data_IF_833180186932
#
_entry.id   IF_833180186932
#
_cell.length_a   1.000
_cell.length_b   1.000
_cell.length_c   1.000
_cell.angle_alpha   90.00
_cell.angle_beta   90.00
_cell.angle_gamma   90.00
#
_symmetry.space_group_name_H-M   'P 1'
#
loop_
_entity.id
_entity.type
_entity.pdbx_description
1 polymer ?
#
# COMPACT_ATOMS: atom_id res chain seq x y z
N UNK A 1 37.75 -16.25 -75.44
CA UNK A 1 37.50 -16.38 -74.28
C UNK A 1 37.14 -14.20 -74.16
N UNK A 2 35.93 -14.33 -73.89
CA UNK A 2 35.83 -12.55 -74.41
C UNK A 2 34.98 -12.65 -72.73
N UNK A 3 35.59 -11.58 -71.45
CA UNK A 3 34.83 -11.50 -70.15
C UNK A 3 34.31 -10.31 -70.32
N UNK A 4 32.97 -10.02 -70.26
CA UNK A 4 32.27 -8.85 -70.56
C UNK A 4 31.71 -8.17 -69.34
N UNK A 5 31.99 -6.91 -68.59
CA UNK A 5 31.60 -6.30 -67.94
C UNK A 5 30.36 -6.54 -67.31
N UNK A 6 29.43 -6.54 -66.33
CA UNK A 6 28.04 -6.59 -65.86
C UNK A 6 27.77 -4.94 -65.25
N UNK A 7 26.87 -4.05 -66.11
CA UNK A 7 26.39 -3.21 -65.58
C UNK A 7 25.49 -2.71 -64.06
N UNK A 8 25.58 -2.52 -62.96
CA UNK A 8 24.66 -2.84 -62.03
C UNK A 8 23.97 -1.36 -61.88
N UNK A 9 22.65 -0.94 -62.32
CA UNK A 9 21.73 -0.16 -62.82
C UNK A 9 21.32 -0.01 -60.87
N UNK A 10 21.37 1.20 -60.41
CA UNK A 10 20.72 0.96 -58.70
C UNK A 10 19.68 2.23 -59.36
N UNK A 11 18.79 1.38 -58.48
CA UNK A 11 17.36 1.95 -58.66
C UNK A 11 17.25 2.87 -57.19
N UNK A 12 17.42 4.55 -57.43
CA UNK A 12 16.68 5.30 -56.33
C UNK A 12 15.34 5.31 -56.14
N UNK A 13 14.63 4.36 -55.56
CA UNK A 13 13.40 4.21 -55.29
C UNK A 13 12.95 5.40 -54.07
N UNK A 14 12.05 6.74 -54.50
CA UNK A 14 12.27 7.39 -53.46
C UNK A 14 11.11 6.94 -53.14
N UNK A 15 10.55 6.67 -52.37
CA UNK A 15 9.82 5.26 -51.29
C UNK A 15 9.11 7.36 -50.73
N UNK A 16 8.24 7.86 -50.90
CA UNK A 16 7.56 9.12 -50.31
C UNK A 16 6.71 7.95 -48.88
N UNK A 17 7.46 8.49 -47.91
CA UNK A 17 6.91 8.10 -46.79
C UNK A 17 5.84 8.91 -46.47
N UNK A 18 4.56 8.18 -46.60
CA UNK A 18 3.25 9.29 -46.12
C UNK A 18 3.56 9.45 -44.21
N UNK A 19 3.33 10.41 -43.89
CA UNK A 19 3.13 10.68 -42.13
C UNK A 19 1.99 10.35 -42.06
N UNK A 20 1.44 9.07 -41.78
CA UNK A 20 0.51 8.68 -40.55
C UNK A 20 0.18 9.56 -39.62
N UNK A 21 -0.90 10.24 -39.75
CA UNK A 21 -0.63 11.45 -38.12
C UNK A 21 -0.57 10.39 -36.73
N UNK A 22 0.74 11.05 -36.03
CA UNK A 22 0.45 10.15 -35.18
C UNK A 22 -0.67 10.31 -34.06
N UNK A 23 -0.89 8.74 -33.89
CA UNK A 23 -1.97 8.68 -32.81
C UNK A 23 -1.76 9.09 -31.54
N UNK A 24 -2.70 10.12 -31.41
CA UNK A 24 -2.82 10.55 -30.21
C UNK A 24 -2.63 9.60 -28.85
N UNK A 25 -1.86 10.29 -28.12
CA UNK A 25 -1.71 9.37 -26.99
C UNK A 25 -2.75 9.21 -25.74
N UNK A 26 -3.08 7.85 -25.43
CA UNK A 26 -4.50 7.46 -24.63
C UNK A 26 -4.14 7.52 -23.15
N UNK A 27 -3.47 8.26 -22.86
CA UNK A 27 -3.02 8.77 -21.44
C UNK A 27 -4.43 8.48 -20.19
N UNK A 28 -5.20 8.41 -20.60
CA UNK A 28 -6.24 8.68 -19.76
C UNK A 28 -7.37 8.00 -19.56
N UNK A 29 -7.98 7.45 -18.37
CA UNK A 29 -9.02 6.32 -18.17
C UNK A 29 -10.13 7.29 -17.42
N UNK A 30 -11.09 6.74 -18.15
CA UNK A 30 -12.49 6.82 -17.58
C UNK A 30 -13.02 4.98 -17.20
N UNK A 31 -13.31 5.08 -15.80
CA UNK A 31 -13.77 3.42 -15.41
C UNK A 31 -14.46 3.44 -14.12
N UNK A 32 -14.89 2.41 -13.12
CA UNK A 32 -15.81 2.73 -12.63
C UNK A 32 -15.08 2.22 -11.20
N UNK A 33 -15.17 3.52 -10.89
CA UNK A 33 -14.36 3.04 -9.49
C UNK A 33 -15.16 2.77 -8.23
N UNK A 34 -14.47 2.85 -7.22
CA UNK A 34 -15.21 2.97 -5.72
C UNK A 34 -15.01 3.94 -4.95
N UNK A 35 -15.86 4.69 -4.00
CA UNK A 35 -15.33 5.72 -2.98
C UNK A 35 -15.78 5.34 -1.92
N UNK A 36 -14.93 4.98 -0.94
CA UNK A 36 -15.20 4.54 0.47
C UNK A 36 -15.91 5.59 1.16
N UNK A 37 -16.57 4.74 1.94
CA UNK A 37 -17.80 5.52 3.19
C UNK A 37 -17.07 4.88 4.58
N UNK A 38 -17.30 5.70 5.65
CA UNK A 38 -17.10 5.00 6.85
C UNK A 38 -18.51 5.30 7.75
N UNK A 39 -19.14 4.18 8.21
CA UNK A 39 -19.92 4.40 9.30
C UNK A 39 -19.61 5.14 10.61
N UNK A 40 -20.56 6.16 10.46
CA UNK A 40 -20.19 6.99 12.09
C UNK A 40 -21.40 7.59 12.64
N UNK A 41 -22.11 7.18 13.66
CA UNK A 41 -22.78 7.85 14.07
C UNK A 41 -24.12 7.66 13.55
N UNK A 42 -24.68 6.44 12.93
CA UNK A 42 -25.28 6.15 12.01
C UNK A 42 -25.73 7.02 10.46
N UNK A 43 -24.21 7.56 10.61
CA UNK A 43 -23.91 8.44 9.35
C UNK A 43 -22.77 7.96 8.24
N UNK A 44 -23.20 7.62 7.03
CA UNK A 44 -22.46 7.47 6.04
C UNK A 44 -21.13 8.54 5.48
N UNK A 45 -20.27 8.34 5.70
CA UNK A 45 -18.91 9.58 5.71
C UNK A 45 -17.96 9.05 4.57
N UNK A 46 -18.18 10.14 3.68
CA UNK A 46 -17.26 10.00 2.56
C UNK A 46 -15.80 9.76 2.83
N UNK A 47 -15.16 8.97 2.66
CA UNK A 47 -13.00 9.06 3.01
C UNK A 47 -13.25 9.91 1.94
N UNK A 48 -11.89 11.36 2.54
CA UNK A 48 -11.45 11.97 1.38
C UNK A 48 -9.71 11.25 1.12
N UNK A 49 -9.33 10.67 2.25
CA UNK A 49 -8.07 9.53 2.45
C UNK A 49 -7.65 8.59 3.31
N UNK A 50 -6.80 8.13 3.42
CA UNK A 50 -6.67 6.34 4.16
C UNK A 50 -5.16 6.85 4.54
N UNK A 51 -4.87 7.26 6.16
CA UNK A 51 -3.72 7.28 6.81
C UNK A 51 -3.59 6.03 7.61
N UNK A 52 -1.88 5.59 7.75
CA UNK A 52 -1.85 4.26 8.27
C UNK A 52 -3.15 4.05 9.81
N UNK A 53 -3.33 4.98 10.65
CA UNK A 53 -4.14 4.98 11.79
C UNK A 53 -5.30 5.82 11.63
N UNK A 54 -5.45 6.65 10.76
CA UNK A 54 -6.28 7.78 10.73
C UNK A 54 -7.19 7.63 9.24
N UNK A 55 -8.36 8.30 9.07
CA UNK A 55 -9.21 8.60 7.94
C UNK A 55 -9.52 10.06 7.90
N UNK A 56 -9.19 10.49 7.15
CA UNK A 56 -9.01 11.94 6.85
C UNK A 56 -10.98 11.65 6.05
N UNK A 57 -11.48 12.72 6.30
CA UNK A 57 -12.76 13.45 5.66
C UNK A 57 -13.13 14.64 5.83
N UNK A 58 -13.91 14.99 5.22
CA UNK A 58 -14.61 16.97 4.87
C UNK A 58 -14.39 17.08 6.07
N UNK A 59 -13.78 18.58 6.25
CA UNK A 59 -13.67 19.15 7.25
C UNK A 59 -15.12 19.61 7.91
N UNK A 60 -16.34 19.33 7.50
CA UNK A 60 -17.71 19.42 7.89
C UNK A 60 -17.77 18.41 8.98
N UNK A 61 -17.41 16.92 8.82
CA UNK A 61 -17.34 15.99 9.54
C UNK A 61 -16.72 15.81 10.84
N UNK A 62 -15.83 16.68 11.02
CA UNK A 62 -14.30 17.08 11.72
C UNK A 62 -13.16 15.99 10.48
N UNK A 63 -12.50 17.10 10.98
CA UNK A 63 -10.88 16.89 9.98
C UNK A 63 -10.07 15.07 9.93
N UNK A 64 -10.64 14.29 10.82
CA UNK A 64 -10.03 13.00 11.23
C UNK A 64 -10.50 12.05 12.18
N UNK A 65 -10.97 10.95 11.43
CA UNK A 65 -11.41 9.70 11.94
C UNK A 65 -10.64 8.71 12.43
N UNK A 66 -9.88 8.07 14.04
CA UNK A 66 -9.03 6.96 13.95
C UNK A 66 -9.76 5.43 13.25
N UNK A 67 -8.82 5.05 12.67
CA UNK A 67 -9.27 3.70 12.14
C UNK A 67 -10.19 2.67 13.77
N UNK A 68 -9.51 2.64 14.48
CA UNK A 68 -10.07 1.75 15.67
C UNK A 68 -11.71 2.61 16.07
N UNK A 69 -12.08 3.85 15.66
CA UNK A 69 -13.07 4.19 16.04
C UNK A 69 -13.89 4.03 15.01
N UNK A 70 -14.13 3.56 13.67
CA UNK A 70 -14.91 3.35 13.15
C UNK A 70 -15.55 1.55 13.10
N UNK A 71 -16.52 1.71 12.95
CA UNK A 71 -17.30 0.31 12.93
C UNK A 71 -17.57 -0.62 12.10
N UNK A 72 -17.75 0.10 10.84
CA UNK A 72 -17.48 -0.43 9.26
C UNK A 72 -17.01 0.60 8.26
N UNK A 73 -16.82 -0.34 7.26
CA UNK A 73 -16.61 0.45 5.67
C UNK A 73 -17.56 0.45 4.89
N UNK A 74 -18.30 0.91 4.38
CA UNK A 74 -18.88 1.15 3.32
C UNK A 74 -18.33 1.56 1.89
N UNK A 75 -19.55 1.32 0.90
CA UNK A 75 -18.45 1.95 -0.20
C UNK A 75 -19.44 2.56 -1.08
N UNK A 76 -19.44 3.02 -2.59
CA UNK A 76 -20.28 3.35 -3.76
C UNK A 76 -19.36 3.47 -4.80
N UNK A 77 -20.29 2.48 -6.11
CA UNK A 77 -19.42 2.50 -7.39
C UNK A 77 -19.24 4.15 -8.10
N UNK A 78 -19.15 4.46 -8.14
CA UNK A 78 -18.64 5.65 -8.83
C UNK A 78 -17.59 6.13 -10.61
N UNK A 79 -18.39 7.09 -11.01
CA UNK A 79 -17.32 6.91 -12.54
C UNK A 79 -16.83 7.96 -12.62
N UNK A 80 -15.36 7.72 -12.53
CA UNK A 80 -14.08 8.05 -12.50
C UNK A 80 -13.11 8.30 -13.68
N UNK A 81 -12.35 9.53 -13.61
CA UNK A 81 -11.34 9.53 -15.01
C UNK A 81 -10.04 9.81 -13.70
N UNK A 82 -9.25 8.73 -14.55
CA UNK A 82 -7.74 9.15 -14.21
C UNK A 82 -6.77 9.04 -14.96
N UNK A 83 -5.50 9.82 -14.93
CA UNK A 83 -4.56 9.68 -15.72
C UNK A 83 -2.86 8.17 -15.40
N UNK A 84 -2.93 7.29 -16.49
CA UNK A 84 -1.79 6.45 -15.96
C UNK A 84 -2.82 5.01 -15.56
N UNK A 85 -2.95 3.94 -16.30
CA UNK A 85 -3.39 3.15 -16.34
C UNK A 85 -2.15 1.80 -15.37
N UNK A 86 -2.07 2.00 -13.99
CA UNK A 86 -1.48 1.23 -12.89
C UNK A 86 -1.69 -0.43 -13.52
N UNK A 87 -0.29 -1.20 -14.15
CA UNK A 87 -0.62 -2.62 -14.92
C UNK A 87 -0.55 -3.20 -13.43
N UNK A 88 -1.36 -4.59 -13.33
CA UNK A 88 -1.73 -5.43 -12.56
C UNK A 88 -1.21 -6.28 -13.06
N UNK A 89 -0.31 -7.32 -13.00
CA UNK A 89 0.50 -8.54 -13.54
C UNK A 89 0.37 -9.59 -12.16
N UNK A 90 0.29 -11.12 -13.08
CA UNK A 90 0.29 -12.62 -12.26
C UNK A 90 -0.84 -12.16 -10.77
N UNK A 91 -1.88 -11.59 -10.95
CA UNK A 91 -2.53 -11.07 -9.67
C UNK A 91 -3.00 -12.86 -9.49
N UNK A 92 -2.45 -13.59 -8.10
CA UNK A 92 -2.93 -14.18 -7.85
C UNK A 92 -3.77 -14.27 -5.94
N UNK A 93 -5.13 -15.25 -6.06
CA UNK A 93 -5.94 -14.53 -4.92
C UNK A 93 -5.50 -16.30 -4.45
N UNK A 94 -4.97 -16.27 -3.00
CA UNK A 94 -5.14 -18.07 -2.55
C UNK A 94 -5.30 -17.44 -1.00
N UNK A 95 -5.67 -18.83 -0.16
CA UNK A 95 -5.73 -19.08 1.00
C UNK A 95 -4.54 -19.43 2.02
N UNK A 96 -4.08 -19.13 3.03
CA UNK A 96 -3.03 -19.52 3.47
C UNK A 96 -3.18 -19.87 4.82
N UNK A 97 -2.36 -19.99 5.72
CA UNK A 97 -2.69 -20.90 7.40
C UNK A 97 -1.37 -18.97 8.19
N UNK A 98 -2.24 -18.64 8.90
CA UNK A 98 -1.63 -17.65 10.39
C UNK A 98 -0.39 -18.55 10.65
N UNK A 99 0.40 -18.25 11.51
CA UNK A 99 1.87 -18.44 11.91
C UNK A 99 1.11 -19.46 13.19
N UNK A 100 -0.13 -18.39 13.47
CA UNK A 100 -0.74 -19.60 14.96
C UNK A 100 -1.81 -20.31 14.51
N UNK A 101 -2.32 -20.82 13.30
CA UNK A 101 -2.58 -22.02 12.91
C UNK A 101 -1.66 -22.98 11.95
N UNK A 102 -0.96 -22.55 11.60
CA UNK A 102 0.06 -23.90 10.62
C UNK A 102 0.51 -24.35 11.51
N UNK A 103 0.23 -25.73 11.07
CA UNK A 103 0.47 -26.66 11.70
C UNK A 103 2.19 -27.38 12.09
N UNK A 104 2.80 -27.02 10.72
CA UNK A 104 4.03 -27.26 10.67
C UNK A 104 4.89 -26.15 11.93
N UNK A 105 4.57 -25.22 11.89
CA UNK A 105 4.79 -23.99 13.22
C UNK A 105 4.75 -24.60 14.33
N UNK A 106 3.70 -24.89 14.42
CA UNK A 106 3.06 -25.27 15.51
C UNK A 106 3.62 -26.32 16.29
N UNK A 107 4.32 -27.47 15.05
CA UNK A 107 5.14 -28.88 15.30
C UNK A 107 6.15 -28.22 15.88
N UNK A 108 7.09 -26.92 14.97
CA UNK A 108 8.68 -26.78 15.27
C UNK A 108 8.46 -26.40 17.10
N UNK A 109 7.29 -25.30 16.72
CA UNK A 109 7.03 -24.80 18.56
C UNK A 109 7.00 -25.98 19.62
N UNK A 110 6.48 -26.35 19.15
CA UNK A 110 6.40 -27.67 20.07
C UNK A 110 7.56 -28.58 20.23
N UNK A 111 8.05 -28.91 19.18
CA UNK A 111 9.30 -29.42 19.49
C UNK A 111 10.42 -28.83 20.14
N UNK A 112 10.27 -27.50 19.83
CA UNK A 112 11.30 -26.50 20.57
C UNK A 112 11.18 -26.43 21.98
N UNK A 113 9.84 -26.73 22.38
CA UNK A 113 9.95 -26.23 23.62
C UNK A 113 9.85 -27.58 24.54
N UNK A 114 9.51 -28.77 23.40
CA UNK A 114 10.06 -30.34 24.52
C UNK A 114 11.77 -30.14 24.27
N UNK A 115 12.37 -29.72 23.86
CA UNK A 115 13.48 -29.23 23.72
C UNK A 115 14.14 -28.77 25.01
N UNK A 116 13.84 -27.43 24.98
CA UNK A 116 14.01 -26.64 26.62
C UNK A 116 13.30 -27.64 27.76
N UNK A 117 12.09 -28.09 27.75
CA UNK A 117 11.79 -28.84 28.73
C UNK A 117 12.81 -29.44 28.98
N UNK A 118 13.25 -30.77 28.32
CA UNK A 118 14.08 -31.54 28.11
C UNK A 118 15.56 -30.83 28.92
N UNK A 119 15.83 -29.89 28.69
CA UNK A 119 17.18 -29.52 28.47
C UNK A 119 17.20 -28.77 30.26
N UNK A 120 15.77 -27.99 30.69
CA UNK A 120 15.86 -27.49 32.46
C UNK A 120 15.37 -28.93 33.03
N UNK A 121 14.94 -30.28 32.58
CA UNK A 121 15.02 -31.51 33.47
C UNK A 121 16.35 -31.86 33.74
N UNK A 122 16.95 -31.85 32.69
CA UNK A 122 18.70 -32.37 32.85
C UNK A 122 19.39 -31.44 33.51
N UNK A 123 19.44 -30.20 33.29
CA UNK A 123 20.12 -29.27 34.25
C UNK A 123 19.68 -29.64 35.34
N UNK A 124 18.15 -30.01 36.26
CA UNK A 124 18.09 -29.96 37.46
C UNK A 124 18.63 -31.07 37.92
N UNK A 125 18.40 -32.08 36.90
CA UNK A 125 19.42 -33.69 37.58
C UNK A 125 20.81 -33.75 38.05
N UNK A 126 21.36 -32.66 36.72
CA UNK A 126 22.69 -32.57 36.92
C UNK A 126 23.06 -31.90 38.24
N UNK A 127 22.38 -30.76 38.65
CA UNK A 127 22.32 -29.78 40.04
C UNK A 127 22.55 -30.93 40.88
N UNK A 128 21.26 -31.90 41.15
CA UNK A 128 21.12 -32.46 42.28
C UNK A 128 22.23 -33.74 42.23
N UNK A 129 22.34 -34.81 41.05
CA UNK A 129 23.76 -35.15 40.82
C UNK A 129 24.99 -34.79 41.65
N UNK A 130 25.07 -33.13 41.21
CA UNK A 130 26.67 -32.83 41.51
C UNK A 130 26.24 -32.27 43.01
N UNK A 131 25.33 -31.74 43.85
CA UNK A 131 24.73 -31.79 44.92
C UNK A 131 25.31 -33.24 46.23
N UNK A 132 25.13 -34.35 44.93
CA UNK A 132 25.19 -35.83 45.58
C UNK A 132 26.29 -36.18 45.86
N UNK A 133 26.87 -35.96 44.74
CA UNK A 133 29.00 -35.99 44.25
C UNK A 133 29.68 -34.95 45.57
N UNK A 134 28.94 -34.20 45.86
CA UNK A 134 29.86 -32.71 46.27
C UNK A 134 29.68 -33.40 48.40
N UNK A 135 28.50 -34.38 48.39
CA UNK A 135 28.09 -34.62 50.19
C UNK A 135 29.28 -36.24 49.71
N UNK A 136 29.09 -36.94 49.30
CA UNK A 136 30.02 -38.24 49.24
C UNK A 136 31.82 -37.78 49.06
N UNK A 137 31.72 -36.60 48.61
CA UNK A 137 33.10 -36.32 47.99
C UNK A 137 33.43 -35.71 50.29
N UNK A 138 32.80 -35.31 50.82
CA UNK A 138 32.93 -34.37 51.70
C UNK A 138 32.80 -35.62 52.76
N UNK A 139 32.18 -36.67 52.88
CA UNK A 139 32.16 -37.97 53.55
C UNK A 139 33.37 -38.54 53.51
N UNK A 140 33.90 -39.00 52.02
CA UNK A 140 35.02 -40.01 51.99
C UNK A 140 36.44 -39.12 52.57
N UNK A 141 36.50 -37.51 52.83
CA UNK A 141 37.28 -36.70 53.04
C UNK A 141 37.51 -36.86 54.95
N UNK A 142 36.01 -36.62 55.07
CA UNK A 142 36.15 -37.07 56.63
C UNK A 142 36.40 -38.58 57.08
N UNK A 143 36.34 -39.30 56.49
CA UNK A 143 36.70 -40.36 56.87
C UNK A 143 37.90 -40.58 56.47
N UNK A 144 39.03 -40.20 55.49
CA UNK A 144 39.99 -39.32 55.03
C UNK A 144 41.03 -39.74 56.46
N UNK A 145 40.55 -38.21 56.51
CA UNK A 145 40.67 -37.38 57.87
C UNK A 145 40.76 -38.23 59.44
N UNK A 146 39.44 -39.24 59.70
CA UNK A 146 39.81 -39.98 60.90
C UNK A 146 40.92 -41.25 60.28
N UNK A 147 40.88 -41.41 59.73
CA UNK A 147 42.16 -42.45 59.57
C UNK A 147 43.75 -41.85 59.14
N UNK A 148 43.88 -40.73 58.82
CA UNK A 148 44.87 -40.03 58.92
C UNK A 148 45.30 -39.64 60.71
N UNK A 149 44.01 -39.04 61.79
CA UNK A 149 44.52 -38.97 63.05
C UNK A 149 44.64 -40.05 63.64
N UNK A 150 44.10 -41.32 63.18
CA UNK A 150 44.19 -42.41 63.57
C UNK A 150 46.29 -42.79 63.65
N UNK A 151 46.16 -42.67 62.59
CA UNK A 151 47.56 -42.86 62.11
C UNK A 151 48.92 -41.85 63.04
N UNK A 152 48.42 -40.69 63.27
CA UNK A 152 49.21 -39.91 64.20
C UNK A 152 49.26 -40.19 65.62
N UNK A 153 48.07 -41.16 66.05
CA UNK A 153 48.53 -41.91 67.15
C UNK A 153 47.12 -40.92 67.91
N UNK A 154 46.61 -40.41 67.39
CA UNK A 154 44.83 -39.70 68.28
C UNK A 154 44.21 -40.79 68.17
N UNK A 155 43.81 -41.03 69.77
CA UNK A 155 42.58 -42.19 70.07
C UNK A 155 41.49 -41.81 69.70
N UNK A 156 40.82 -42.09 68.63
CA UNK A 156 39.21 -42.04 67.91
C UNK A 156 38.62 -42.87 68.68
N UNK A 157 37.54 -42.16 69.03
CA UNK A 157 36.42 -42.81 69.95
C UNK A 157 35.57 -43.55 68.65
N UNK A 158 35.41 -44.77 69.16
CA UNK A 158 34.49 -45.75 68.32
C UNK A 158 33.22 -45.10 67.96
N UNK A 159 32.44 -44.22 68.37
CA UNK A 159 31.10 -43.54 68.26
C UNK A 159 31.58 -42.39 67.25
N UNK A 160 33.11 -41.98 66.85
CA UNK A 160 33.16 -41.07 65.51
C UNK A 160 33.33 -41.54 64.59
N UNK A 161 33.83 -43.20 64.76
CA UNK A 161 33.70 -44.18 63.30
C UNK A 161 32.80 -44.55 62.89
N UNK A 162 31.75 -44.64 63.97
CA UNK A 162 30.65 -45.52 63.65
C UNK A 162 29.48 -43.80 62.82
N UNK A 163 29.53 -42.60 63.37
CA UNK A 163 29.17 -41.66 62.98
C UNK A 163 29.42 -41.69 61.69
N UNK A 164 30.55 -41.50 61.01
CA UNK A 164 31.00 -41.13 59.95
C UNK A 164 31.13 -42.35 58.82
N UNK A 165 31.18 -43.29 58.97
CA UNK A 165 30.27 -44.78 58.86
C UNK A 165 29.34 -44.82 58.39
N UNK A 166 28.34 -44.42 59.14
CA UNK A 166 26.87 -44.00 58.95
C UNK A 166 26.63 -42.88 57.74
N UNK A 167 27.32 -41.97 58.05
CA UNK A 167 27.69 -40.62 57.39
C UNK A 167 27.72 -41.22 55.41
N UNK A 168 28.53 -41.71 55.50
CA UNK A 168 29.13 -42.52 54.48
C UNK A 168 28.14 -43.15 53.64
N UNK A 169 27.30 -44.25 54.06
CA UNK A 169 26.84 -44.92 54.39
C UNK A 169 25.17 -44.46 53.62
N UNK A 170 24.69 -43.47 54.59
CA UNK A 170 23.64 -42.51 54.02
C UNK A 170 23.55 -42.08 52.75
N UNK A 171 25.29 -41.57 52.57
CA UNK A 171 25.34 -40.89 51.75
C UNK A 171 25.22 -41.74 49.95
N UNK A 172 26.07 -42.99 50.01
CA UNK A 172 25.87 -43.79 49.13
C UNK A 172 24.55 -43.99 48.83
N UNK A 173 23.47 -44.25 49.79
CA UNK A 173 22.53 -44.61 49.33
C UNK A 173 21.71 -43.41 48.99
N UNK A 174 21.52 -41.73 49.32
CA UNK A 174 21.27 -40.86 48.39
C UNK A 174 21.90 -40.71 46.86
N UNK A 175 23.59 -41.62 47.06
CA UNK A 175 23.63 -40.88 45.29
C UNK A 175 23.48 -42.24 44.58
N UNK A 176 22.89 -43.45 45.17
CA UNK A 176 22.31 -44.27 44.32
C UNK A 176 21.02 -44.51 44.19
N UNK A 177 20.07 -43.72 44.78
CA UNK A 177 18.91 -43.03 45.15
C UNK A 177 18.72 -42.35 43.69
N UNK A 178 19.84 -41.10 43.66
CA UNK A 178 20.05 -40.43 42.74
C UNK A 178 20.13 -40.57 41.17
N UNK A 179 21.09 -41.82 41.39
CA UNK A 179 21.34 -42.40 40.34
C UNK A 179 20.43 -43.36 39.40
N UNK A 180 19.30 -44.43 40.56
CA UNK A 180 18.20 -44.80 40.16
C UNK A 180 16.98 -43.65 39.34
N UNK A 181 16.99 -42.68 39.92
CA UNK A 181 15.81 -41.63 39.53
C UNK A 181 16.34 -40.69 38.05
N UNK A 182 17.82 -40.88 37.99
CA UNK A 182 18.09 -40.06 37.03
C UNK A 182 18.21 -41.38 35.89
N UNK A 183 18.05 -42.98 36.18
CA UNK A 183 18.07 -43.93 34.89
C UNK A 183 16.37 -43.92 34.80
N UNK A 184 15.50 -44.21 35.80
CA UNK A 184 14.37 -44.35 35.33
C UNK A 184 13.78 -42.78 34.68
N UNK A 185 14.66 -41.44 34.75
CA UNK A 185 14.36 -40.36 33.81
C UNK A 185 14.81 -40.29 32.93
N UNK A 186 15.43 -41.25 32.25
CA UNK A 186 16.36 -41.53 30.97
C UNK A 186 14.81 -42.27 30.46
N UNK A 187 14.67 -43.31 30.80
CA UNK A 187 13.84 -44.16 30.30
C UNK A 187 12.29 -43.64 30.15
N UNK A 188 11.84 -42.77 31.12
CA UNK A 188 10.74 -41.78 30.96
C UNK A 188 10.59 -41.19 29.48
N UNK A 189 12.00 -40.41 29.83
CA UNK A 189 12.23 -39.20 28.62
C UNK A 189 12.48 -39.95 27.39
N UNK A 190 12.88 -41.07 26.86
CA UNK A 190 13.01 -41.60 25.85
C UNK A 190 11.99 -42.27 25.16
N UNK A 191 10.83 -43.13 26.22
CA UNK A 191 9.35 -43.20 25.93
C UNK A 191 9.10 -42.05 25.63
N UNK A 192 9.05 -41.11 26.16
CA UNK A 192 8.42 -39.60 25.13
C UNK A 192 8.86 -39.17 23.97
N UNK A 193 9.90 -39.48 23.55
CA UNK A 193 10.39 -39.08 22.12
C UNK A 193 10.18 -40.14 21.27
N UNK A 194 10.00 -42.11 21.63
CA UNK A 194 9.68 -42.62 21.27
C UNK A 194 8.00 -42.68 19.89
N UNK A 195 7.14 -42.05 21.19
CA UNK A 195 5.71 -42.12 21.41
C UNK A 195 5.67 -40.81 20.09
N UNK A 196 4.92 -41.32 18.87
CA UNK A 196 4.22 -40.57 17.66
C UNK A 196 3.65 -39.57 18.11
N UNK A 197 2.35 -40.75 19.01
CA UNK A 197 1.26 -40.18 19.29
C UNK A 197 0.41 -39.36 20.28
N UNK A 198 1.56 -38.62 20.73
CA UNK A 198 1.22 -38.00 21.86
C UNK A 198 0.98 -36.38 20.99
N UNK A 199 1.68 -36.41 19.80
CA UNK A 199 2.08 -34.96 19.02
C UNK A 199 0.08 -35.28 17.82
N UNK A 200 -0.20 -36.45 17.84
CA UNK A 200 -1.55 -36.58 17.44
C UNK A 200 -2.41 -36.53 18.04
N UNK A 201 -2.11 -36.47 19.62
CA UNK A 201 -3.15 -36.67 20.72
C UNK A 201 -3.64 -35.51 21.48
N UNK A 202 -2.04 -34.55 21.52
CA UNK A 202 -2.04 -33.40 21.89
C UNK A 202 -2.82 -31.96 20.83
N UNK A 203 -2.35 -32.21 19.60
CA UNK A 203 -3.20 -31.57 18.49
C UNK A 203 -4.66 -32.07 18.30
N UNK A 204 -5.38 -33.13 18.70
CA UNK A 204 -6.81 -33.69 19.15
C UNK A 204 -7.82 -33.00 18.26
N UNK A 205 -7.32 -32.83 16.64
CA UNK A 205 -8.10 -32.14 16.15
C UNK A 205 -7.71 -32.89 15.14
N UNK A 206 -8.75 -33.90 14.25
CA UNK A 206 -8.87 -34.74 13.31
C UNK A 206 -9.63 -33.13 12.81
N UNK A 207 -8.48 -32.78 11.45
CA UNK A 207 -8.44 -31.84 10.13
C UNK A 207 -10.08 -30.01 10.13
N UNK A 208 -9.50 -29.53 11.35
CA UNK A 208 -10.61 -27.91 11.21
C UNK A 208 -9.66 -27.17 11.60
N UNK A 209 -8.28 -27.44 11.62
CA UNK A 209 -7.06 -25.47 11.46
C UNK A 209 -7.21 -25.33 10.01
N UNK A 210 -8.77 -25.16 9.38
CA UNK A 210 -8.59 -24.25 7.52
C UNK A 210 -7.56 -23.52 7.27
N UNK A 211 -7.34 -23.12 6.43
CA UNK A 211 -6.58 -22.15 5.71
C UNK A 211 -7.36 -20.64 6.49
N UNK A 212 -6.74 -19.58 7.24
CA UNK A 212 -7.38 -18.43 7.81
C UNK A 212 -6.69 -17.15 7.68
N UNK A 213 -5.97 -16.66 6.67
CA UNK A 213 -5.35 -16.00 5.63
C UNK A 213 -6.04 -15.77 4.27
N UNK A 214 -6.38 -14.67 3.89
CA UNK A 214 -6.19 -14.37 2.96
C UNK A 214 -5.13 -13.88 1.76
N UNK A 215 -4.69 -14.38 1.12
CA UNK A 215 -3.05 -14.22 0.70
C UNK A 215 -3.36 -13.73 -0.63
N UNK A 216 -2.94 -12.37 -1.12
CA UNK A 216 -2.53 -11.65 -2.02
C UNK A 216 -1.25 -11.63 -2.87
N UNK A 217 -1.14 -12.12 -3.64
CA UNK A 217 0.49 -11.58 -4.70
C UNK A 217 -0.05 -11.19 -6.41
N UNK A 218 0.59 -10.04 -6.57
CA UNK A 218 0.74 -9.61 -8.12
C UNK A 218 1.97 -8.99 -7.85
N UNK A 219 2.16 -8.53 -9.16
CA UNK A 219 3.04 -7.59 -10.30
C UNK A 219 2.45 -6.50 -10.14
N UNK A 220 3.03 -4.87 -9.86
CA UNK A 220 2.57 -3.73 -9.73
C UNK A 220 3.84 -2.56 -10.73
N UNK A 221 3.48 -2.24 -11.82
CA UNK A 221 3.81 -1.48 -12.21
C UNK A 221 3.36 -0.15 -12.81
N UNK A 222 3.84 1.35 -13.06
CA UNK A 222 3.10 2.28 -13.44
C UNK A 222 4.23 2.99 -14.50
N UNK A 223 3.83 3.30 -15.72
CA UNK A 223 4.27 4.31 -16.88
C UNK A 223 4.99 5.72 -15.95
N UNK A 224 3.99 5.67 -15.60
CA UNK A 224 4.25 7.21 -14.97
C UNK A 224 4.51 6.83 -13.29
N UNK A 225 5.49 7.40 -12.45
CA UNK A 225 6.18 7.31 -11.35
C UNK A 225 5.23 8.09 -10.34
N UNK A 226 4.46 7.06 -9.40
CA UNK A 226 3.68 7.79 -8.42
C UNK A 226 4.74 7.17 -6.72
N UNK A 227 5.05 7.92 -6.11
CA UNK A 227 5.67 8.31 -5.18
C UNK A 227 5.45 7.64 -3.76
N UNK A 228 4.05 7.78 -3.35
CA UNK A 228 3.36 7.06 -2.76
C UNK A 228 1.64 6.51 -3.08
N UNK A 229 1.56 5.10 -2.78
CA UNK A 229 0.23 4.73 -3.02
C UNK A 229 -0.28 3.70 -2.38
N UNK A 230 -1.39 3.08 -2.09
CA UNK A 230 -2.11 2.70 -1.28
C UNK A 230 -3.40 1.54 -2.04
N UNK A 231 -3.23 0.37 -1.41
CA UNK A 231 -4.25 -0.55 -2.10
C UNK A 231 -5.25 -1.01 -1.32
N UNK A 232 -6.43 -0.50 -1.71
CA UNK A 232 -7.59 -0.83 -1.60
C UNK A 232 -8.31 -2.20 -1.29
N UNK A 233 -8.70 -3.60 -0.66
CA UNK A 233 -8.67 -4.59 -1.14
C UNK A 233 -10.30 -5.01 -0.89
N UNK A 234 -10.95 -5.40 -1.83
CA UNK A 234 -12.46 -5.41 -1.29
C UNK A 234 -13.04 -7.06 -1.61
N UNK A 235 -12.69 -7.88 -0.61
CA UNK A 235 -12.84 -8.91 -0.84
C UNK A 235 -14.56 -9.68 -0.51
N UNK A 236 -15.69 -10.41 -0.99
CA UNK A 236 -16.47 -11.36 -0.89
C UNK A 236 -15.80 -12.48 -0.21
N UNK A 237 -16.14 -12.75 1.09
CA UNK A 237 -16.05 -13.92 1.37
C UNK A 237 -16.99 -14.85 2.39
N UNK A 238 -16.95 -16.22 2.27
CA UNK A 238 -18.03 -17.14 2.46
C UNK A 238 -17.87 -17.61 3.82
N UNK A 239 -17.92 -17.28 5.29
CA UNK A 239 -17.10 -17.66 6.86
C UNK A 239 -18.72 -18.83 6.96
N UNK A 240 -18.62 -19.92 7.37
CA UNK A 240 -19.71 -20.99 7.78
C UNK A 240 -20.58 -20.38 6.63
N UNK A 241 -22.12 -20.07 6.30
CA UNK A 241 -22.98 -20.39 5.65
C UNK A 241 -23.03 -18.04 5.35
N UNK A 242 -22.16 -17.32 5.94
CA UNK A 242 -22.51 -16.51 5.91
C UNK A 242 -21.53 -15.96 5.06
N UNK A 243 -22.26 -14.83 4.17
CA UNK A 243 -21.33 -13.69 3.00
C UNK A 243 -21.11 -12.61 3.71
N UNK A 244 -19.66 -12.11 3.56
CA UNK A 244 -19.64 -11.16 4.24
C UNK A 244 -18.34 -10.34 3.46
N UNK A 245 -18.42 -8.56 3.12
CA UNK A 245 -17.31 -8.15 2.39
C UNK A 245 -16.50 -7.83 3.68
N UNK A 246 -15.39 -7.92 2.90
CA UNK A 246 -13.94 -7.71 3.93
C UNK A 246 -13.55 -6.10 3.15
N UNK A 247 -12.78 -5.25 4.05
CA UNK A 247 -12.40 -4.43 3.34
C UNK A 247 -11.25 -4.39 4.00
N UNK A 248 -10.08 -4.11 3.48
CA UNK A 248 -8.81 -3.69 3.96
C UNK A 248 -7.43 -2.90 3.33
N UNK A 249 -6.53 -2.66 3.57
CA UNK A 249 -5.99 -1.49 2.79
C UNK A 249 -4.49 -1.45 3.25
N UNK A 250 -3.45 -1.67 2.51
CA UNK A 250 -2.29 -1.71 2.57
C UNK A 250 -1.58 -0.59 1.78
N UNK A 251 -0.47 0.43 2.35
CA UNK A 251 0.25 1.00 1.98
C UNK A 251 1.28 0.49 1.67
N UNK A 252 1.62 0.65 -0.19
CA UNK A 252 2.78 -0.14 -0.92
C UNK A 252 3.83 0.98 -0.91
N UNK A 253 3.64 2.09 -1.03
CA UNK A 253 4.52 3.00 -1.37
C UNK A 253 5.09 3.63 -2.48
N UNK A 254 6.06 3.67 -2.97
CA UNK A 254 6.44 4.43 -4.40
C UNK A 254 5.93 2.83 -5.27
N UNK A 255 5.71 3.07 -6.85
CA UNK A 255 5.33 2.77 -8.17
C UNK A 255 6.02 3.52 -9.09
N UNK A 256 6.81 2.58 -9.73
CA UNK A 256 7.54 3.27 -10.65
C UNK A 256 7.70 2.05 -12.33
N UNK A 257 8.37 2.61 -13.14
CA UNK A 257 7.92 1.35 -14.65
C UNK A 257 8.27 0.16 -14.64
N UNK A 258 9.60 -0.22 -13.60
CA UNK A 258 9.74 -1.44 -13.05
C UNK A 258 8.93 -2.39 -12.37
N UNK A 259 8.18 -3.47 -12.85
CA UNK A 259 7.51 -4.37 -11.84
C UNK A 259 8.08 -4.82 -11.13
N UNK A 260 6.99 -5.00 -9.64
CA UNK A 260 7.54 -5.50 -8.37
C UNK A 260 6.72 -6.54 -7.47
N UNK A 261 7.11 -7.15 -7.26
CA UNK A 261 5.87 -8.27 -6.25
C UNK A 261 5.41 -7.73 -5.34
N UNK A 262 4.16 -7.39 -4.89
CA UNK A 262 2.90 -7.13 -4.29
C UNK A 262 2.85 -8.47 -3.26
N UNK A 263 2.64 -8.66 -2.25
CA UNK A 263 2.32 -9.92 -1.33
C UNK A 263 1.84 -9.22 -0.05
N UNK A 264 0.58 -9.31 -0.01
CA UNK A 264 -0.73 -8.86 1.17
C UNK A 264 -1.05 -9.82 1.44
N UNK A 265 -1.13 -10.39 3.07
CA UNK A 265 -1.94 -10.95 3.84
C UNK A 265 -2.75 -10.66 4.68
N UNK A 266 -4.06 -10.81 4.67
CA UNK A 266 -5.42 -10.53 5.79
C UNK A 266 -5.75 -11.44 6.58
N UNK A 267 -5.14 -11.50 8.25
CA UNK A 267 -5.46 -12.62 8.84
C UNK A 267 -6.93 -11.97 9.48
N UNK A 268 -7.19 -12.97 10.12
CA UNK A 268 -8.88 -12.57 10.85
C UNK A 268 -10.01 -14.15 10.38
N UNK A 269 -9.42 -14.60 9.42
CA UNK A 269 -10.95 -15.41 8.83
C UNK A 269 -11.45 -16.29 10.04
N UNK A 270 -12.20 -16.70 9.96
CA UNK A 270 -12.52 -18.30 10.65
C UNK A 270 -11.81 -19.02 9.66
N UNK A 271 -11.22 -20.20 10.13
CA UNK A 271 -10.76 -21.19 9.14
C UNK A 271 -11.79 -22.25 8.71
N UNK A 272 -11.18 -22.25 7.14
CA UNK A 272 -11.98 -22.74 6.14
C UNK A 272 -12.94 -21.89 5.32
N UNK A 273 -12.57 -21.04 5.28
CA UNK A 273 -13.34 -19.49 4.58
C UNK A 273 -13.01 -19.75 3.16
N UNK A 274 -14.06 -19.20 2.30
CA UNK A 274 -13.93 -19.66 1.18
C UNK A 274 -14.01 -18.30 0.38
N UNK A 275 -13.16 -17.92 -0.75
CA UNK A 275 -13.19 -16.33 -1.48
C UNK A 275 -13.82 -16.90 -2.49
N UNK A 276 -14.99 -16.00 -2.58
CA UNK A 276 -15.87 -15.41 -4.09
C UNK A 276 -15.56 -14.75 -4.90
N UNK A 277 -14.92 -13.44 -4.73
CA UNK A 277 -14.37 -12.25 -5.52
C UNK A 277 -13.39 -11.63 -4.80
N UNK A 278 -12.40 -10.93 -5.11
CA UNK A 278 -11.67 -10.27 -4.69
C UNK A 278 -11.40 -8.90 -5.53
N UNK A 279 -11.72 -7.70 -5.44
CA UNK A 279 -11.43 -6.73 -6.20
C UNK A 279 -10.73 -5.59 -5.22
N UNK A 280 -9.68 -4.94 -6.46
CA UNK A 280 -8.36 -4.13 -5.96
C UNK A 280 -8.82 -2.78 -6.69
N UNK A 281 -8.37 -2.21 -5.52
CA UNK A 281 -8.30 -0.39 -6.10
C UNK A 281 -7.16 0.11 -5.56
N UNK A 282 -6.51 0.90 -6.56
CA UNK A 282 -5.24 1.26 -6.49
C UNK A 282 -5.20 3.23 -5.87
N UNK A 283 -4.69 3.92 -4.73
CA UNK A 283 -5.30 5.09 -4.60
C UNK A 283 -3.80 5.86 -4.60
N UNK A 284 -3.84 7.01 -4.42
CA UNK A 284 -2.19 7.80 -4.12
C UNK A 284 -3.25 9.31 -3.63
N UNK A 285 -2.89 10.10 -2.94
CA UNK A 285 -3.45 11.19 -1.75
C UNK A 285 -5.12 10.89 -1.81
N UNK A 286 -5.55 9.88 -1.49
CA UNK A 286 -7.64 9.73 -1.01
C UNK A 286 -8.01 9.74 -2.75
N UNK A 287 -7.06 10.07 -3.87
CA UNK A 287 -7.53 9.19 -5.28
C UNK A 287 -7.62 8.55 -5.65
N UNK A 288 -8.22 7.70 -6.46
CA UNK A 288 -8.29 6.50 -7.30
C UNK A 288 -7.75 6.26 -8.47
N UNK A 289 -6.55 5.79 -8.69
CA UNK A 289 -6.07 5.28 -9.85
C UNK A 289 -6.84 4.19 -10.91
N UNK A 290 -6.71 4.42 -12.19
CA UNK A 290 -7.13 3.44 -12.80
C UNK A 290 -5.96 2.45 -13.07
N UNK A 291 -6.52 1.46 -13.06
CA UNK A 291 -5.42 0.18 -13.83
C UNK A 291 -6.02 -0.93 -14.22
N UNK A 292 -5.11 -1.85 -14.64
CA UNK A 292 -5.69 -2.64 -16.26
C UNK A 292 -6.94 -3.43 -15.56
N UNK A 293 -7.09 -3.52 -14.31
CA UNK A 293 -7.88 -4.41 -13.59
C UNK A 293 -9.52 -3.59 -13.46
N UNK A 294 -9.45 -2.61 -13.51
CA UNK A 294 -10.57 -1.51 -13.10
C UNK A 294 -12.01 -2.07 -13.64
N UNK A 295 -13.02 -2.02 -13.43
CA UNK A 295 -14.19 -2.01 -14.43
C UNK A 295 -14.55 -1.37 -15.07
N UNK A 296 -14.98 -1.26 -16.51
CA UNK A 296 -15.49 -0.72 -17.62
C UNK A 296 -14.24 0.21 -18.17
N UNK A 297 -12.95 0.08 -17.88
CA UNK A 297 -11.68 0.50 -18.48
C UNK A 297 -11.71 1.15 -19.78
N UNK A 298 -11.95 2.58 -20.53
CA UNK A 298 -11.58 3.13 -21.55
C UNK A 298 -10.53 4.08 -21.56
N UNK A 299 -10.42 3.46 -23.03
CA UNK A 299 -8.58 4.50 -23.11
C UNK A 299 -9.38 5.71 -24.08
N UNK A 300 -9.00 7.14 -23.25
CA UNK A 300 -9.01 8.48 -23.68
C UNK A 300 -7.82 9.05 -23.93
N UNK A 301 -7.99 10.20 -25.34
CA UNK A 301 -6.89 11.35 -25.19
C UNK A 301 -7.54 12.14 -24.05
N UNK A 302 -6.29 13.27 -23.90
CA UNK A 302 -6.46 14.65 -22.98
C UNK A 302 -7.69 15.01 -23.14
N UNK A 303 -7.82 15.85 -24.33
CA UNK A 303 -9.20 16.73 -24.49
C UNK A 303 -10.71 15.45 -24.89
N UNK A 304 -10.42 14.18 -25.09
CA UNK A 304 -11.82 13.53 -24.35
C UNK A 304 -11.59 13.70 -23.13
N UNK A 305 -10.79 13.02 -21.75
CA UNK A 305 -11.13 13.12 -20.85
C UNK A 305 -11.52 14.98 -20.04
N UNK A 306 -10.64 15.77 -21.02
CA UNK A 306 -11.50 17.02 -20.23
C UNK A 306 -12.61 17.20 -20.39
N UNK A 307 -13.43 16.69 -21.78
CA UNK A 307 -14.99 17.06 -22.24
C UNK A 307 -15.88 15.85 -21.47
N UNK A 308 -15.11 14.80 -21.30
CA UNK A 308 -15.85 13.90 -20.19
C UNK A 308 -16.27 14.62 -18.64
N UNK A 309 -15.69 15.09 -18.58
CA UNK A 309 -15.23 15.39 -17.17
C UNK A 309 -16.36 17.02 -17.17
N UNK A 310 -16.07 18.26 -18.32
CA UNK A 310 -16.76 19.33 -18.12
C UNK A 310 -18.29 18.87 -18.26
N UNK A 311 -18.48 17.73 -19.06
CA UNK A 311 -20.24 17.50 -19.43
C UNK A 311 -20.61 16.61 -17.68
N UNK A 312 -19.74 16.11 -17.24
CA UNK A 312 -20.25 15.08 -15.70
C UNK A 312 -20.41 16.24 -14.71
N UNK A 313 -19.03 17.32 -14.77
CA UNK A 313 -19.44 18.88 -13.82
C UNK A 313 -20.58 19.64 -14.44
N UNK A 314 -21.37 19.59 -15.40
CA UNK A 314 -22.71 20.66 -15.70
C UNK A 314 -23.85 19.82 -14.95
N UNK A 315 -23.48 18.50 -15.79
CA UNK A 315 -24.41 17.57 -15.08
C UNK A 315 -24.72 17.44 -13.51
N UNK A 316 -23.73 17.70 -12.90
CA UNK A 316 -23.72 18.01 -11.33
C UNK A 316 -23.92 18.77 -10.60
N UNK A 317 -23.98 20.02 -11.14
CA UNK A 317 -24.31 21.46 -10.70
C UNK A 317 -25.65 21.81 -11.78
N UNK A 318 -26.39 21.74 -11.80
CA UNK A 318 -27.74 22.18 -13.15
C UNK A 318 -28.05 23.57 -12.42
N UNK A 319 -28.02 24.53 -13.08
CA UNK A 319 -28.30 25.99 -12.62
C UNK A 319 -27.46 26.39 -11.18
N UNK A 320 -26.50 25.85 -10.65
CA UNK A 320 -25.64 25.68 -10.13
C UNK A 320 -24.61 26.92 -10.32
N UNK A 321 -24.21 28.33 -9.39
CA UNK A 321 -22.94 29.05 -9.79
C UNK A 321 -21.24 28.30 -8.68
N UNK A 322 -20.48 27.65 -9.69
CA UNK A 322 -19.46 26.40 -9.01
C UNK A 322 -18.12 27.36 -9.44
N UNK A 323 -17.11 27.85 -8.72
CA UNK A 323 -16.04 28.49 -9.09
C UNK A 323 -15.08 27.34 -9.75
N UNK A 324 -14.20 27.56 -10.51
CA UNK A 324 -13.69 26.82 -11.13
C UNK A 324 -12.27 26.10 -10.29
N UNK A 325 -12.19 24.64 -10.70
CA UNK A 325 -11.75 24.21 -9.28
C UNK A 325 -10.31 22.98 -10.44
N UNK A 326 -9.41 22.51 -9.71
CA UNK A 326 -7.93 21.53 -9.89
C UNK A 326 -9.12 19.99 -10.24
N UNK A 327 -8.82 19.06 -11.33
CA UNK A 327 -9.15 18.65 -11.45
C UNK A 327 -7.57 17.12 -10.70
N UNK A 328 -7.60 17.07 -9.25
CA UNK A 328 -6.64 16.16 -8.80
C UNK A 328 -6.50 14.43 -8.97
N UNK A 329 -7.70 13.81 -9.40
CA UNK A 329 -7.64 12.81 -10.22
C UNK A 329 -6.69 12.29 -11.62
N UNK A 330 -6.66 13.69 -11.99
CA UNK A 330 -6.14 13.81 -13.41
C UNK A 330 -4.62 14.54 -12.91
N UNK A 331 -3.91 14.11 -11.81
CA UNK A 331 -2.80 14.96 -11.50
C UNK A 331 -1.37 15.12 -12.26
N UNK A 332 -0.93 16.21 -12.81
CA UNK A 332 0.39 15.88 -13.62
C UNK A 332 1.26 14.89 -13.01
N UNK A 333 2.42 13.97 -13.99
CA UNK A 333 3.51 13.43 -13.49
C UNK A 333 4.01 13.73 -12.79
N UNK A 334 4.40 15.19 -12.90
CA UNK A 334 5.35 15.78 -11.60
C UNK A 334 4.61 15.66 -10.31
N UNK A 335 3.44 15.55 -9.61
CA UNK A 335 2.85 15.80 -8.47
C UNK A 335 2.81 14.53 -8.57
N UNK A 336 2.55 13.19 -9.01
CA UNK A 336 2.49 11.82 -8.92
C UNK A 336 4.05 11.38 -8.55
N UNK A 337 4.77 11.77 -9.21
CA UNK A 337 6.15 11.59 -8.81
C UNK A 337 6.57 11.93 -7.36
N UNK A 338 6.47 12.91 -6.86
CA UNK A 338 7.15 13.50 -5.42
C UNK A 338 6.03 12.94 -4.38
N UNK A 339 6.81 12.70 -2.97
CA UNK A 339 6.29 12.74 -2.00
C UNK A 339 5.78 13.65 -1.22
N UNK A 340 5.95 15.01 -1.59
CA UNK A 340 5.80 16.23 -1.25
C UNK A 340 5.51 17.07 -1.68
N UNK A 341 4.47 18.14 -0.88
CA UNK A 341 3.92 19.46 -2.38
C UNK A 341 5.30 20.19 -1.97
N UNK A 342 6.22 20.52 -0.87
CA UNK A 342 6.89 21.53 -0.87
C UNK A 342 7.74 22.07 -1.42
N UNK A 343 8.45 21.80 -2.91
CA UNK A 343 8.44 22.35 -3.74
C UNK A 343 7.64 22.67 -5.24
N UNK A 344 6.31 22.65 -4.48
CA UNK A 344 4.58 23.10 -5.41
C UNK A 344 4.08 23.57 -4.69
N UNK A 345 4.64 24.79 -3.09
CA UNK A 345 4.31 25.38 -2.30
C UNK A 345 4.00 26.46 -2.41
N UNK A 346 4.06 27.31 -4.25
CA UNK A 346 3.97 28.23 -4.84
C UNK A 346 2.04 28.75 -5.45
N UNK A 347 2.05 29.42 -4.64
CA UNK A 347 0.19 29.76 -5.52
C UNK A 347 0.43 30.67 -6.48
N UNK A 348 -0.13 30.13 -7.64
CA UNK A 348 -0.40 30.78 -8.83
C UNK A 348 -1.51 31.09 -9.17
N UNK A 349 -2.00 32.56 -10.13
CA UNK A 349 -3.17 33.15 -10.56
C UNK A 349 -3.14 32.37 -11.73
N UNK A 350 -4.07 31.56 -12.25
CA UNK A 350 -4.00 31.09 -13.54
C UNK A 350 -5.66 31.74 -14.50
N UNK A 351 -5.86 31.86 -15.39
CA UNK A 351 -6.67 32.03 -16.29
C UNK A 351 -6.99 31.02 -17.01
N UNK A 352 -8.70 30.42 -17.04
CA UNK A 352 -9.02 29.36 -17.47
C UNK A 352 -10.07 29.94 -18.92
N UNK A 353 -10.34 29.32 -20.03
CA UNK A 353 -11.55 28.89 -20.86
C UNK A 353 -12.68 28.37 -19.96
N UNK A 354 -13.87 28.70 -20.95
CA UNK A 354 -15.19 28.17 -20.56
C UNK A 354 -14.73 26.44 -20.88
N UNK A 355 -14.04 25.95 -21.84
CA UNK A 355 -13.70 24.77 -22.29
C UNK A 355 -13.02 24.11 -20.90
N UNK A 356 -12.11 24.96 -19.92
CA UNK A 356 -11.55 24.21 -18.42
C UNK A 356 -9.88 24.24 -18.86
N UNK A 357 -9.49 24.62 -20.13
CA UNK A 357 -8.54 24.84 -20.73
C UNK A 357 -7.41 26.31 -20.02
N UNK A 358 -5.72 26.30 -19.99
CA UNK A 358 -4.95 27.31 -19.27
C UNK A 358 -4.76 27.84 -20.37
N UNK A 359 -5.04 29.54 -20.63
CA UNK A 359 -4.80 30.79 -21.13
C UNK A 359 -3.59 31.20 -20.76
N UNK A 360 -3.31 31.10 -19.55
CA UNK A 360 -1.86 32.02 -19.38
C UNK A 360 -1.64 31.84 -17.43
N UNK A 361 -0.67 31.71 -17.07
CA UNK A 361 -0.35 31.25 -15.41
C UNK A 361 0.55 33.07 -14.95
N UNK A 362 -0.17 32.99 -14.00
CA UNK A 362 0.73 34.64 -13.29
C UNK A 362 1.02 34.39 -11.79
N UNK A 363 1.82 35.04 -11.46
CA UNK A 363 1.74 35.69 -9.62
C UNK A 363 1.13 36.09 -9.56
N UNK A 364 0.65 37.34 -9.87
CA UNK A 364 -0.60 37.87 -8.89
C UNK A 364 -1.87 37.81 -10.31
N UNK A 365 -3.26 38.38 -9.09
CA UNK A 365 -4.14 38.47 -9.62
C UNK A 365 -4.40 39.73 -10.66
N UNK A 366 -3.87 40.77 -10.16
CA UNK A 366 -3.86 42.17 -11.53
C UNK A 366 -2.91 41.83 -12.58
N UNK A 367 -1.87 41.21 -12.83
CA UNK A 367 -1.41 40.76 -13.88
C UNK A 367 -1.98 39.96 -14.79
N UNK A 368 -2.52 39.02 -14.02
CA UNK A 368 -3.87 37.93 -14.69
C UNK A 368 -4.93 38.83 -15.30
N UNK A 369 -5.77 39.59 -14.88
CA UNK A 369 -6.61 40.24 -15.27
C UNK A 369 -5.79 41.59 -16.35
N UNK A 370 -5.07 41.90 -16.48
CA UNK A 370 -4.42 42.72 -17.41
C UNK A 370 -4.08 42.26 -18.91
N UNK A 371 -3.33 40.63 -18.51
CA UNK A 371 -3.60 39.94 -19.93
C UNK A 371 -5.06 39.68 -20.21
N UNK A 372 -5.89 39.01 -19.64
CA UNK A 372 -7.13 39.06 -20.18
C UNK A 372 -7.78 40.63 -21.04
N UNK A 373 -7.84 41.52 -20.13
CA UNK A 373 -8.20 42.69 -20.67
C UNK A 373 -7.34 42.93 -22.36
N UNK A 374 -6.24 42.82 -22.12
CA UNK A 374 -5.32 43.02 -23.06
C UNK A 374 -5.95 42.02 -24.42
N UNK A 375 -5.97 40.73 -24.21
CA UNK A 375 -6.61 39.83 -25.33
C UNK A 375 -7.72 40.45 -25.85
N UNK A 376 -8.56 40.68 -24.99
CA UNK A 376 -10.17 40.99 -25.18
C UNK A 376 -10.13 42.55 -26.47
N UNK A 377 -9.63 43.20 -25.99
CA UNK A 377 -9.20 44.56 -26.61
C UNK A 377 -8.60 43.93 -28.12
N UNK A 378 -7.67 43.10 -28.13
CA UNK A 378 -7.16 42.35 -29.75
C UNK A 378 -8.29 41.86 -30.03
N UNK A 379 -8.95 40.30 -30.02
CA UNK A 379 -9.94 40.35 -29.95
C UNK A 379 -11.08 41.34 -30.55
N UNK A 380 -11.66 42.13 -30.21
CA UNK A 380 -12.38 43.43 -30.36
C UNK A 380 -12.21 43.94 -31.78
N UNK A 381 -10.78 44.38 -31.45
CA UNK A 381 -9.99 45.05 -32.53
C UNK A 381 -10.27 44.13 -34.22
N UNK A 382 -10.06 42.88 -34.16
CA UNK A 382 -10.39 41.62 -34.75
C UNK A 382 -12.01 41.47 -35.17
N UNK A 383 -12.72 41.09 -34.55
CA UNK A 383 -13.86 41.54 -35.15
C UNK A 383 -14.67 42.68 -35.16
N UNK A 384 -14.38 44.17 -35.03
CA UNK A 384 -14.64 45.39 -35.42
C UNK A 384 -14.45 45.34 -36.97
N UNK A 385 -13.69 44.42 -37.72
CA UNK A 385 -12.98 44.80 -38.87
C UNK A 385 -14.47 44.22 -39.83
N UNK A 386 -15.19 43.18 -39.40
CA UNK A 386 -16.45 42.93 -40.65
C UNK A 386 -17.62 43.01 -40.08
N UNK A 387 -18.96 43.50 -39.89
CA UNK A 387 -20.21 43.70 -39.82
C UNK A 387 -21.13 42.66 -39.44
N UNK A 388 -21.00 41.19 -39.59
CA UNK A 388 -21.99 39.93 -39.87
C UNK A 388 -22.79 40.12 -38.02
N UNK A 389 -24.13 39.92 -38.52
CA UNK A 389 -24.83 40.03 -37.37
C UNK A 389 -25.41 38.56 -37.02
N UNK A 390 -24.38 38.28 -35.72
CA UNK A 390 -24.87 36.50 -35.21
C UNK A 390 -24.65 36.96 -33.39
N UNK A 391 -25.53 37.12 -32.92
CA UNK A 391 -25.61 37.10 -31.57
C UNK A 391 -25.43 35.50 -31.00
N UNK A 392 -23.93 35.33 -31.10
CA UNK A 392 -23.28 34.31 -30.56
C UNK A 392 -22.76 34.90 -29.21
N UNK A 393 -22.92 33.98 -28.34
CA UNK A 393 -22.55 34.32 -26.87
C UNK A 393 -20.91 34.70 -27.06
N UNK A 394 -20.66 35.66 -25.98
CA UNK A 394 -19.27 36.17 -26.03
C UNK A 394 -18.45 35.02 -25.48
N UNK A 395 -18.63 34.22 -24.47
CA UNK A 395 -18.17 32.99 -23.96
C UNK A 395 -17.25 31.77 -25.61
N UNK A 396 -18.51 31.93 -26.48
CA UNK A 396 -17.68 31.30 -27.49
C UNK A 396 -16.32 31.69 -28.78
N UNK A 397 -16.42 33.15 -28.32
CA UNK A 397 -15.61 34.20 -29.18
C UNK A 397 -14.22 34.00 -28.59
N UNK A 398 -13.69 33.83 -27.43
CA UNK A 398 -12.42 33.00 -26.78
C UNK A 398 -12.20 31.89 -27.39
N UNK A 399 -12.35 31.16 -28.30
CA UNK A 399 -11.58 29.84 -28.63
C UNK A 399 -10.17 30.74 -29.06
N UNK A 400 -9.12 30.75 -28.80
CA UNK A 400 -7.60 31.05 -28.81
C UNK A 400 -7.51 29.78 -30.30
N UNK A 401 -7.48 29.57 -31.48
CA UNK A 401 -6.84 28.69 -32.23
C UNK A 401 -5.48 28.27 -31.86
N UNK A 402 -5.48 26.94 -31.61
CA UNK A 402 -4.59 26.46 -31.06
C UNK A 402 -3.03 26.27 -31.66
N UNK A 403 -3.04 26.81 -33.09
CA UNK A 403 -1.79 27.10 -33.52
C UNK A 403 -1.38 28.62 -33.04
N UNK A 404 -1.89 29.35 -32.35
CA UNK A 404 -1.03 30.77 -31.50
C UNK A 404 -0.75 30.50 -30.55
N UNK A 405 -0.76 29.39 -29.66
CA UNK A 405 -0.62 28.82 -28.30
C UNK A 405 0.64 28.52 -27.56
N UNK A 406 2.34 28.82 -28.67
CA UNK A 406 3.10 29.63 -28.37
C UNK A 406 3.35 30.67 -27.54
N UNK A 407 3.01 30.99 -27.36
CA UNK A 407 2.69 32.44 -25.79
C UNK A 407 3.10 31.78 -24.83
N UNK A 408 4.41 32.31 -24.14
CA UNK A 408 5.02 31.89 -22.82
C UNK A 408 3.66 31.98 -21.70
N UNK A 409 3.37 30.83 -21.76
CA UNK A 409 2.42 30.72 -20.32
C UNK A 409 2.80 31.35 -18.69
N UNK A 410 4.56 31.36 -18.97
CA UNK A 410 4.70 32.83 -17.86
C UNK A 410 5.09 33.58 -18.54
N UNK A 411 4.30 34.94 -18.20
CA UNK A 411 4.28 35.56 -18.70
C UNK A 411 5.79 36.95 -18.04
N UNK A 412 5.95 36.77 -16.64
CA UNK A 412 6.63 37.35 -15.75
C UNK A 412 8.02 37.04 -15.49
N UNK A 413 8.35 35.35 -15.48
CA UNK A 413 9.20 34.89 -15.43
C UNK A 413 9.82 34.61 -13.88
N UNK A 414 8.85 34.53 -13.22
CA UNK A 414 9.22 34.64 -12.26
C UNK A 414 8.30 33.02 -11.01
N UNK A 415 7.59 32.85 -12.37
CA UNK A 415 7.36 31.11 -11.64
C UNK A 415 8.30 30.60 -11.89
N UNK A 416 8.27 29.51 -11.00
CA UNK A 416 9.17 28.17 -10.56
C UNK A 416 9.38 27.30 -11.82
N UNK A 417 10.11 26.95 -12.75
CA UNK A 417 9.08 25.95 -14.22
C UNK A 417 9.20 25.12 -14.02
N UNK A 418 9.50 24.24 -13.18
CA UNK A 418 8.59 22.73 -12.67
C UNK A 418 6.65 22.98 -11.80
N UNK A 419 6.41 24.05 -11.47
CA UNK A 419 5.77 24.61 -10.95
C UNK A 419 4.85 25.15 -12.30
N UNK A 420 5.20 25.89 -13.37
CA UNK A 420 4.90 25.99 -14.43
C UNK A 420 4.42 25.14 -15.48
N UNK A 421 5.62 23.75 -15.37
CA UNK A 421 5.30 22.47 -16.09
C UNK A 421 4.17 21.55 -15.69
N UNK A 422 4.21 21.82 -14.70
CA UNK A 422 3.08 20.75 -13.57
C UNK A 422 1.37 21.45 -14.01
N UNK A 423 1.73 22.50 -13.85
CA UNK A 423 0.00 23.57 -13.90
C UNK A 423 0.09 23.52 -15.55
N UNK A 424 0.19 23.43 -16.73
CA UNK A 424 0.01 23.56 -17.77
C UNK A 424 -0.39 22.19 -18.23
N UNK A 425 0.18 21.19 -17.40
CA UNK A 425 -0.47 19.58 -18.16
C UNK A 425 -1.62 19.37 -17.25
N UNK A 426 -1.95 20.35 -16.32
CA UNK A 426 -3.64 20.00 -15.64
C UNK A 426 -4.46 19.41 -16.54
N UNK A 427 -5.69 19.78 -15.71
CA UNK A 427 -6.77 19.64 -16.60
C UNK A 427 -7.55 20.71 -15.48
N UNK A 428 -8.81 21.51 -15.66
CA UNK A 428 -9.22 22.45 -14.96
C UNK A 428 -10.76 21.94 -15.25
N UNK A 429 -11.99 22.09 -14.31
CA UNK A 429 -13.21 22.16 -14.36
C UNK A 429 -13.53 23.72 -14.32
N UNK A 430 -13.99 24.22 -15.35
CA UNK A 430 -14.24 25.74 -15.77
C UNK A 430 -15.23 25.95 -14.44
N UNK A 431 -15.27 26.85 -14.08
CA UNK A 431 -16.25 27.80 -13.39
C UNK A 431 -17.70 27.78 -14.34
N UNK A 432 -18.95 27.90 -13.08
CA UNK A 432 -20.21 27.39 -14.12
C UNK A 432 -21.00 28.79 -12.97
N UNK A 433 -22.02 29.60 -13.77
CA UNK A 433 -22.59 30.57 -13.81
C UNK A 433 -23.89 29.95 -14.23
N UNK A 434 -24.70 29.94 -13.23
CA UNK A 434 -26.49 29.17 -13.49
C UNK A 434 -26.38 28.14 -14.34
N UNK A 435 -24.88 27.07 -14.00
CA UNK A 435 -24.92 25.88 -14.96
C UNK A 435 -24.00 26.30 -16.04
N UNK A 436 -23.96 27.18 -16.64
CA UNK A 436 -23.50 27.67 -17.93
C UNK A 436 -21.81 28.09 -17.67
N UNK A 437 -21.21 26.78 -18.40
CA UNK A 437 -19.32 27.05 -18.31
C UNK A 437 -18.72 28.52 -18.69
N UNK A 438 -17.83 29.20 -17.73
CA UNK A 438 -17.36 31.11 -18.28
C UNK A 438 -15.91 30.40 -17.88
N UNK A 439 -15.19 31.49 -18.89
CA UNK A 439 -13.89 31.72 -18.45
C UNK A 439 -14.13 32.43 -16.91
N UNK A 440 -12.82 32.28 -16.21
CA UNK A 440 -12.62 32.64 -15.55
C UNK A 440 -11.10 32.53 -15.10
N UNK A 441 -10.60 34.01 -14.07
CA UNK A 441 -9.20 33.57 -13.11
C UNK A 441 -9.24 33.12 -12.00
N UNK A 442 -8.69 32.04 -11.49
CA UNK A 442 -8.26 31.55 -10.11
C UNK A 442 -7.27 31.74 -10.16
N UNK A 443 -7.36 31.06 -8.49
CA UNK A 443 -6.19 30.71 -7.60
C UNK A 443 -5.88 29.50 -7.47
N UNK A 444 -4.42 28.91 -7.80
CA UNK A 444 -4.17 27.18 -7.46
C UNK A 444 -2.87 26.96 -6.43
N UNK A 445 -2.99 26.54 -5.78
CA UNK A 445 -1.60 25.99 -5.01
C UNK A 445 -1.31 24.79 -5.58
N UNK A 446 -0.28 24.38 -5.89
CA UNK A 446 -0.20 22.21 -6.08
C UNK A 446 0.26 21.99 -5.07
N UNK A 447 1.03 22.30 -4.24
CA UNK A 447 0.87 21.45 -2.87
C UNK A 447 -0.58 21.41 -2.34
N UNK A 448 -1.77 21.85 -2.71
CA UNK A 448 -3.10 21.71 -1.57
C UNK A 448 -2.95 19.71 -2.34
N UNK A 449 -2.64 19.17 -3.35
CA UNK A 449 -3.22 17.92 -3.87
C UNK A 449 -2.24 16.89 -2.81
N UNK A 450 -1.63 17.79 -1.91
CA UNK A 450 -1.07 16.61 -0.84
C UNK A 450 -1.40 16.67 0.65
N UNK A 451 -2.75 17.24 0.51
CA UNK A 451 -3.24 17.46 2.25
C UNK A 451 -4.79 16.19 2.26
#
# INVERSE_FOLDING_TARGET
MTFFPHLRIVFAGLLGAALLPAEEEKNYRVFVGVDLLVDKDDAKIPVENLRKHDIIVSPANGSSIRMKDVSSFGWARTLKASRSPIIIADFKESRAFSLSNDTAMQYLQTQNNMAVYQQERTAYIEAEAGQARRMQSAAIQTQSNLERAERNGMIIDGRSRQAAQEFLDNTTADLEEANLAMEDHFFEADSLVGDSTFVDKATGTSNQGGEDVLELKFEISSLVPIADAYIVVMGVVTQKEDEGITIFHQNIGAIGPEPRTVKIRKLGFEPGFTIKDVNLHVYTNGKEIATNRSEKNYALTRDEAREFLLLSHIASHPRESVDAQPVWTLAPPALLANKSGESFNYPVVVNIDADGSIISIHETEGEARTFLEQIHDEADIRTKSTPTKQNDSFAQSIRLSSEDSAVSLDQTGQVPPAVIAAVSDMIFLPALELGTPIAVTTQVNLADFYR
#
